data_IF_861018867653
#
_entry.id   IF_861018867653
#
_cell.length_a   1.000
_cell.length_b   1.000
_cell.length_c   1.000
_cell.angle_alpha   90.00
_cell.angle_beta   90.00
_cell.angle_gamma   90.00
#
_symmetry.space_group_name_H-M   'P 1'
#
loop_
_entity.id
_entity.type
_entity.pdbx_description
1 polymer ?
#
# COMPACT_ATOMS: atom_id res chain seq x y z
N UNK A 1 -28.41 13.17 -0.81
CA UNK A 1 -29.82 14.37 -0.91
C UNK A 1 -29.21 15.57 -1.26
N UNK A 2 -27.95 16.10 -0.88
CA UNK A 2 -27.75 17.49 -1.00
C UNK A 2 -27.54 18.00 -2.45
N UNK A 3 -27.17 17.30 -3.54
CA UNK A 3 -27.60 17.25 -4.78
C UNK A 3 -28.72 17.37 -5.21
N UNK A 4 -29.58 16.34 -4.69
CA UNK A 4 -31.45 16.35 -5.26
C UNK A 4 -31.95 17.46 -4.78
N UNK A 5 -31.21 18.09 -3.72
CA UNK A 5 -31.88 19.64 -2.78
C UNK A 5 -31.24 20.59 -3.05
N UNK A 6 -30.03 20.57 -3.91
CA UNK A 6 -29.53 21.87 -4.43
C UNK A 6 -28.54 22.79 -2.91
N UNK A 7 -28.53 21.57 -1.97
CA UNK A 7 -27.98 22.65 -1.07
C UNK A 7 -26.66 22.06 -0.84
N UNK A 8 -25.89 21.71 -1.73
CA UNK A 8 -24.38 21.58 -1.95
C UNK A 8 -23.23 22.23 -2.59
N UNK A 9 -23.66 22.71 -3.48
CA UNK A 9 -22.82 23.53 -4.50
C UNK A 9 -22.71 22.68 -5.32
N UNK A 10 -21.34 22.47 -6.57
CA UNK A 10 -20.84 22.34 -7.22
C UNK A 10 -19.84 20.70 -6.67
N UNK A 11 -19.51 21.13 -5.40
CA UNK A 11 -18.77 20.00 -4.90
C UNK A 11 -19.60 18.42 -4.26
N UNK A 12 -20.90 18.90 -4.76
CA UNK A 12 -21.82 18.05 -3.92
C UNK A 12 -21.86 17.37 -4.85
N UNK A 13 -21.91 17.82 -5.75
CA UNK A 13 -22.24 16.64 -7.42
C UNK A 13 -20.93 16.20 -7.59
N UNK A 14 -19.54 16.75 -7.41
CA UNK A 14 -17.71 16.48 -7.72
C UNK A 14 -18.45 15.01 -6.64
N UNK A 15 -18.78 14.95 -5.40
CA UNK A 15 -18.52 14.05 -4.35
C UNK A 15 -19.51 13.19 -5.05
N UNK A 16 -20.71 12.98 -5.50
CA UNK A 16 -21.58 12.57 -5.76
C UNK A 16 -21.26 11.16 -6.98
N UNK A 17 -20.37 12.22 -8.33
CA UNK A 17 -19.78 11.31 -9.33
C UNK A 17 -18.52 10.57 -8.99
N UNK A 18 -17.82 10.83 -7.77
CA UNK A 18 -16.73 10.14 -7.57
C UNK A 18 -17.47 8.56 -6.41
N UNK A 19 -18.06 9.12 -5.56
CA UNK A 19 -19.17 7.41 -4.89
C UNK A 19 -19.91 7.07 -6.27
N UNK A 20 -20.27 7.22 -7.00
CA UNK A 20 -21.02 6.48 -8.27
C UNK A 20 -19.86 5.88 -9.17
N UNK A 21 -18.51 6.72 -9.47
CA UNK A 21 -17.61 5.50 -9.51
C UNK A 21 -17.13 4.81 -9.19
N UNK A 22 -16.50 4.96 -7.78
CA UNK A 22 -16.62 3.92 -6.96
C UNK A 22 -17.56 2.54 -6.49
N UNK A 23 -18.77 2.79 -7.02
CA UNK A 23 -19.28 2.20 -7.36
C UNK A 23 -20.00 0.95 -8.44
N UNK A 24 -19.12 1.68 -9.44
CA UNK A 24 -18.89 0.94 -11.03
C UNK A 24 -20.37 1.51 -11.67
N UNK A 25 -21.24 2.50 -11.16
CA UNK A 25 -22.03 3.12 -11.70
C UNK A 25 -21.44 4.37 -12.79
N UNK A 26 -20.75 3.72 -13.41
CA UNK A 26 -20.03 4.91 -14.55
C UNK A 26 -20.61 5.82 -15.00
N UNK A 27 -22.38 5.15 -15.92
CA UNK A 27 -22.97 6.03 -17.02
C UNK A 27 -23.72 7.15 -15.90
N UNK A 28 -23.78 7.41 -14.57
CA UNK A 28 -24.31 8.42 -13.84
C UNK A 28 -23.09 8.96 -13.44
N UNK A 29 -22.12 8.49 -12.68
CA UNK A 29 -20.43 9.21 -12.65
C UNK A 29 -20.31 9.93 -13.76
N UNK A 30 -20.31 9.68 -15.27
CA UNK A 30 -19.98 10.69 -16.36
C UNK A 30 -21.03 11.64 -16.59
N UNK A 31 -22.11 11.58 -15.83
CA UNK A 31 -23.43 12.59 -16.19
C UNK A 31 -22.83 13.68 -15.09
N UNK A 32 -22.39 13.10 -14.10
CA UNK A 32 -22.50 14.32 -12.56
C UNK A 32 -20.83 14.87 -13.40
N UNK A 33 -20.09 14.07 -13.52
CA UNK A 33 -18.73 14.81 -13.95
C UNK A 33 -18.88 15.83 -14.96
N UNK A 34 -19.62 15.39 -16.04
CA UNK A 34 -20.03 16.62 -16.62
C UNK A 34 -20.22 17.64 -16.26
N UNK A 35 -21.67 17.69 -15.41
CA UNK A 35 -22.42 18.68 -14.61
C UNK A 35 -21.43 19.66 -14.09
N UNK A 36 -20.77 19.19 -13.33
CA UNK A 36 -19.16 19.55 -12.68
C UNK A 36 -18.45 20.55 -12.63
N UNK A 37 -17.81 19.83 -14.47
CA UNK A 37 -17.06 20.41 -15.24
C UNK A 37 -17.77 21.70 -16.40
N UNK A 38 -18.96 21.28 -16.44
CA UNK A 38 -20.11 23.21 -16.76
C UNK A 38 -19.67 23.82 -15.73
N UNK A 39 -19.40 24.07 -14.78
CA UNK A 39 -18.77 25.31 -14.05
C UNK A 39 -17.65 25.07 -13.02
N UNK A 40 -16.78 24.35 -13.30
CA UNK A 40 -15.51 24.16 -13.03
C UNK A 40 -14.83 23.81 -14.08
N UNK A 41 -14.81 24.29 -15.16
CA UNK A 41 -13.50 23.63 -16.19
C UNK A 41 -12.56 23.25 -16.03
N UNK A 42 -11.66 24.03 -15.35
CA UNK A 42 -10.18 23.61 -14.90
C UNK A 42 -9.87 22.34 -13.80
N UNK A 43 -11.10 21.52 -13.47
CA UNK A 43 -10.53 20.39 -12.33
C UNK A 43 -10.13 19.56 -12.94
N UNK A 44 -8.60 19.21 -12.69
CA UNK A 44 -8.19 17.88 -13.08
C UNK A 44 -8.53 16.85 -12.34
N UNK A 45 -8.88 16.72 -11.34
CA UNK A 45 -9.58 15.89 -10.52
C UNK A 45 -11.13 15.32 -11.30
N UNK A 46 -12.08 16.29 -11.73
CA UNK A 46 -13.46 15.94 -12.35
C UNK A 46 -12.79 14.98 -13.55
N UNK A 47 -11.91 16.18 -14.27
CA UNK A 47 -11.31 15.45 -16.00
C UNK A 47 -11.27 14.08 -15.79
N UNK A 48 -9.90 13.83 -14.83
CA UNK A 48 -9.57 12.78 -14.84
C UNK A 48 -10.35 11.79 -14.27
N UNK A 49 -11.50 11.88 -13.49
CA UNK A 49 -12.77 11.24 -12.98
C UNK A 49 -13.58 10.69 -14.31
N UNK A 50 -13.74 12.23 -14.96
CA UNK A 50 -14.83 11.55 -15.99
C UNK A 50 -14.04 10.57 -16.90
N UNK A 51 -12.54 10.93 -17.47
CA UNK A 51 -11.95 10.25 -18.50
C UNK A 51 -12.27 8.46 -17.93
N UNK A 52 -11.46 8.41 -16.67
CA UNK A 52 -11.61 6.79 -15.88
C UNK A 52 -12.86 6.30 -16.12
N UNK A 53 -13.75 6.79 -16.11
CA UNK A 53 -15.00 6.25 -16.41
C UNK A 53 -15.54 6.23 -17.48
N UNK A 54 -15.23 6.92 -18.38
CA UNK A 54 -15.54 6.14 -19.89
C UNK A 54 -14.35 4.95 -20.02
N UNK A 55 -12.87 5.08 -19.93
CA UNK A 55 -11.72 4.03 -20.19
C UNK A 55 -12.69 2.94 -19.46
N UNK A 56 -13.24 3.15 -18.03
CA UNK A 56 -13.20 1.47 -17.29
C UNK A 56 -14.97 0.69 -18.03
N UNK A 57 -15.23 1.71 -18.80
CA UNK A 57 -16.58 1.23 -19.60
C UNK A 57 -16.18 0.30 -21.59
N UNK A 58 -14.77 0.65 -21.26
CA UNK A 58 -14.29 0.30 -22.62
C UNK A 58 -13.38 -1.10 -22.25
N UNK A 59 -12.76 -0.89 -21.11
CA UNK A 59 -11.73 -1.88 -20.45
C UNK A 59 -12.88 -3.28 -19.67
N UNK A 60 -14.03 -2.90 -19.52
CA UNK A 60 -15.18 -3.88 -19.57
C UNK A 60 -15.16 -4.80 -20.51
N UNK A 61 -15.30 -4.47 -21.72
CA UNK A 61 -15.96 -5.23 -22.68
C UNK A 61 -14.56 -5.81 -23.48
N UNK A 62 -13.26 -5.30 -23.33
CA UNK A 62 -12.09 -5.94 -23.87
C UNK A 62 -12.07 -7.03 -23.41
N UNK A 63 -12.28 -7.14 -21.65
CA UNK A 63 -11.59 -8.16 -20.70
C UNK A 63 -10.27 -8.29 -20.75
N UNK A 64 -9.88 -9.07 -19.46
CA UNK A 64 -8.61 -9.01 -19.11
C UNK A 64 -7.46 -10.29 -19.51
N UNK A 65 -6.38 -10.25 -19.92
CA UNK A 65 -5.51 -11.10 -20.21
C UNK A 65 -5.33 -11.87 -18.87
N UNK A 66 -5.47 -11.58 -17.51
CA UNK A 66 -5.90 -12.34 -16.43
C UNK A 66 -7.18 -12.67 -15.68
N UNK A 67 -6.84 -14.10 -15.49
CA UNK A 67 -7.88 -14.32 -14.27
C UNK A 67 -7.25 -14.46 -13.44
N UNK A 68 -8.40 -13.50 -12.48
CA UNK A 68 -8.49 -13.59 -10.99
C UNK A 68 -9.29 -14.54 -10.13
N UNK A 69 -8.42 -15.05 -9.43
CA UNK A 69 -8.42 -15.95 -8.65
C UNK A 69 -8.38 -15.72 -6.93
N UNK A 70 -9.69 -15.91 -6.46
CA UNK A 70 -9.60 -15.54 -4.79
C UNK A 70 -8.46 -16.47 -4.35
N UNK A 71 -8.08 -16.61 -3.32
CA UNK A 71 -7.01 -17.44 -2.40
C UNK A 71 -7.62 -17.13 -0.52
N UNK A 72 -8.94 -18.43 -0.54
CA UNK A 72 -9.51 -18.50 0.45
C UNK A 72 -8.01 -18.45 1.75
N UNK A 73 -7.39 -19.04 1.77
CA UNK A 73 -5.80 -19.59 2.84
C UNK A 73 -5.04 -18.74 2.72
N UNK A 74 -4.84 -17.65 1.91
CA UNK A 74 -3.98 -16.32 2.21
C UNK A 74 -5.26 -15.12 2.93
N UNK A 75 -6.53 -15.01 2.97
CA UNK A 75 -7.69 -13.98 3.06
C UNK A 75 -7.95 -14.03 4.24
N UNK A 76 -7.97 -12.61 5.15
CA UNK A 76 -8.26 -12.88 6.42
C UNK A 76 -9.95 -11.85 6.21
N UNK A 77 -10.53 -11.37 6.76
CA UNK A 77 -11.81 -10.92 7.33
C UNK A 77 -11.38 -9.00 7.19
N UNK A 78 -9.96 -8.85 7.12
CA UNK A 78 -8.84 -7.83 7.83
C UNK A 78 -8.84 -7.20 6.61
N UNK A 79 -7.39 -6.12 6.63
CA UNK A 79 -6.72 -5.71 5.34
C UNK A 79 -6.14 -6.73 5.15
N UNK A 80 -5.29 -7.43 4.14
CA UNK A 80 -3.74 -7.93 3.34
C UNK A 80 -3.86 -6.97 2.46
N UNK A 81 -2.86 -6.64 2.82
CA UNK A 81 -2.00 -5.54 1.35
C UNK A 81 -0.72 -5.68 1.22
N UNK A 82 0.61 -5.12 -0.13
CA UNK A 82 1.37 -4.70 -0.03
C UNK A 82 2.36 -6.37 0.16
N UNK A 83 1.86 -6.89 -1.01
CA UNK A 83 2.59 -8.67 -1.11
C UNK A 83 4.09 -8.37 -1.82
N UNK A 84 4.68 -8.96 -1.46
CA UNK A 84 6.38 -9.38 -1.42
C UNK A 84 6.26 -10.95 -1.95
N UNK A 85 6.58 -11.26 -3.40
CA UNK A 85 6.90 -12.83 -3.90
C UNK A 85 8.48 -12.85 -3.64
N UNK A 86 8.68 -13.65 -2.75
CA UNK A 86 10.57 -13.93 -3.08
C UNK A 86 10.64 -15.66 -3.50
N UNK A 87 11.74 -16.16 -3.39
CA UNK A 87 12.19 -17.25 -3.87
C UNK A 87 12.50 -17.64 -5.02
N UNK A 88 13.14 -18.79 -5.54
CA UNK A 88 13.57 -19.16 -6.76
C UNK A 88 12.30 -19.54 -7.69
N UNK A 89 11.49 -20.12 -7.12
CA UNK A 89 9.73 -20.58 -7.62
C UNK A 89 9.06 -19.86 -7.40
N UNK A 90 8.88 -18.43 -6.50
CA UNK A 90 8.12 -17.74 -6.35
C UNK A 90 7.32 -18.21 -5.36
N UNK A 91 7.66 -18.69 -4.57
CA UNK A 91 7.13 -19.76 -3.39
C UNK A 91 7.19 -19.35 -2.07
N UNK A 92 7.61 -18.64 -1.63
CA UNK A 92 7.26 -17.38 -0.60
C UNK A 92 6.81 -15.93 -0.59
N UNK A 93 5.34 -16.04 0.00
CA UNK A 93 4.51 -15.13 -0.28
C UNK A 93 4.94 -14.16 1.46
N UNK A 94 5.21 -12.95 1.63
CA UNK A 94 4.97 -11.55 2.60
C UNK A 94 4.02 -10.88 2.00
N UNK A 95 3.41 -10.14 3.30
CA UNK A 95 2.33 -9.71 2.95
C UNK A 95 2.38 -8.51 4.55
N UNK A 96 1.30 -7.40 4.11
CA UNK A 96 1.04 -6.48 5.41
C UNK A 96 -0.45 -7.23 5.77
N UNK A 97 -0.34 -7.26 6.86
CA UNK A 97 -1.92 -7.71 6.96
C UNK A 97 -2.34 -7.07 8.82
N UNK A 98 -3.84 -6.80 9.11
CA UNK A 98 -4.14 -6.18 10.78
C UNK A 98 -5.18 -7.59 10.63
N UNK A 99 -4.44 -8.53 10.94
CA UNK A 99 -5.17 -9.67 11.37
C UNK A 99 -5.10 -9.57 12.78
N UNK A 100 -6.17 -10.37 13.56
CA UNK A 100 -6.23 -10.20 15.09
C UNK A 100 -5.04 -10.65 15.51
N UNK A 101 -4.15 -11.97 14.89
CA UNK A 101 -2.90 -12.69 15.23
C UNK A 101 -1.44 -11.03 14.99
N UNK A 102 -2.08 -9.84 14.68
CA UNK A 102 -1.18 -8.94 14.94
C UNK A 102 -0.60 -8.56 16.03
N UNK A 103 0.82 -8.39 16.21
CA UNK A 103 0.95 -7.34 17.32
C UNK A 103 0.62 -6.55 18.06
N UNK A 104 0.71 -6.27 19.24
CA UNK A 104 0.17 -4.86 20.27
C UNK A 104 -1.58 -5.20 20.18
N UNK A 105 -1.93 -4.21 21.07
CA UNK A 105 -3.57 -4.42 21.15
C UNK A 105 -4.09 -2.84 21.10
N UNK A 106 -2.98 -1.72 20.34
CA UNK A 106 -4.13 -0.78 19.98
C UNK A 106 -4.26 -0.46 18.81
N UNK A 107 -5.11 0.16 18.32
CA UNK A 107 -6.42 0.49 17.30
C UNK A 107 -5.41 1.46 16.59
N UNK A 108 -5.84 1.89 15.11
CA UNK A 108 -5.93 2.95 14.76
C UNK A 108 -6.36 3.52 14.64
N UNK A 109 -6.35 5.01 15.19
CA UNK A 109 -7.57 6.37 14.79
C UNK A 109 -7.96 6.59 13.94
N UNK A 110 -7.71 6.04 12.69
CA UNK A 110 -8.32 5.93 11.45
C UNK A 110 -8.82 5.02 10.92
N UNK A 111 -8.65 3.63 10.98
CA UNK A 111 -9.54 2.44 10.73
C UNK A 111 -10.23 1.71 11.65
N UNK A 112 -9.87 2.32 12.87
CA UNK A 112 -10.44 1.29 14.11
C UNK A 112 -10.07 -0.34 14.31
N UNK A 113 -8.77 -0.74 13.26
CA UNK A 113 -8.28 -1.63 13.57
C UNK A 113 -6.92 -1.59 13.82
N UNK A 114 -6.33 -3.07 14.32
CA UNK A 114 -5.05 -3.48 14.86
C UNK A 114 -3.85 -2.55 14.04
N UNK A 115 -2.98 -2.51 14.31
CA UNK A 115 -1.74 -2.04 13.26
C UNK A 115 -1.37 -3.34 12.61
N UNK A 116 -0.58 -3.05 11.28
CA UNK A 116 -0.38 -3.98 10.33
C UNK A 116 0.92 -4.49 11.02
N UNK A 117 1.25 -6.44 10.82
CA UNK A 117 2.02 -7.22 10.59
C UNK A 117 2.48 -7.17 9.25
N UNK A 118 3.82 -8.01 9.43
CA UNK A 118 4.89 -8.75 8.37
C UNK A 118 4.03 -9.79 8.37
N UNK A 119 3.16 -10.17 7.42
CA UNK A 119 3.00 -12.63 7.73
C UNK A 119 3.56 -12.53 6.59
N UNK A 120 3.92 -14.01 6.43
CA UNK A 120 4.48 -15.11 5.99
C UNK A 120 3.66 -16.52 5.57
N UNK A 121 3.57 -16.37 4.38
CA UNK A 121 2.98 -18.04 3.80
C UNK A 121 3.86 -18.83 2.53
N UNK A 122 4.29 -19.95 2.48
CA UNK A 122 4.91 -20.80 1.92
C UNK A 122 4.28 -21.87 0.98
N UNK A 123 4.67 -21.51 -0.28
CA UNK A 123 3.98 -23.05 -1.10
C UNK A 123 4.78 -24.26 -0.70
N UNK A 124 3.57 -25.34 -0.77
CA UNK A 124 4.84 -26.82 -0.69
C UNK A 124 5.09 -27.03 -2.08
N UNK A 125 5.58 -28.11 -2.22
CA UNK A 125 6.61 -28.98 -3.38
C UNK A 125 4.90 -29.26 -4.42
N UNK A 126 3.70 -29.69 -3.82
CA UNK A 126 2.52 -29.26 -5.06
C UNK A 126 1.89 -28.12 -5.33
N UNK A 127 2.78 -26.49 -5.00
CA UNK A 127 2.41 -25.48 -5.00
C UNK A 127 0.81 -25.10 -4.29
N UNK A 128 0.53 -25.74 -3.07
CA UNK A 128 -0.33 -25.45 -2.85
C UNK A 128 0.73 -24.10 -1.26
N UNK A 129 -0.23 -23.23 -0.97
CA UNK A 129 -0.03 -21.86 0.17
C UNK A 129 0.00 -22.62 1.56
N UNK A 130 0.90 -22.43 2.61
CA UNK A 130 0.59 -22.76 3.78
C UNK A 130 -0.30 -21.90 4.31
N UNK A 131 -1.34 -21.81 5.67
CA UNK A 131 -1.75 -20.94 6.42
C UNK A 131 -0.96 -19.86 6.59
N UNK A 132 -1.12 -18.43 6.76
CA UNK A 132 -0.09 -17.34 6.77
C UNK A 132 0.25 -17.45 8.46
N UNK A 133 1.50 -17.12 8.44
CA UNK A 133 1.95 -16.96 9.62
C UNK A 133 2.57 -15.79 9.96
N UNK A 134 3.04 -15.17 11.42
CA UNK A 134 3.96 -13.97 11.86
C UNK A 134 4.73 -14.09 11.26
N UNK A 135 6.04 -13.36 10.75
CA UNK A 135 7.02 -13.78 10.21
C UNK A 135 8.52 -13.66 11.66
N UNK A 136 9.39 -14.63 11.52
CA UNK A 136 9.61 -15.26 13.22
C UNK A 136 10.87 -13.93 13.45
N UNK A 137 11.27 -13.47 14.63
CA UNK A 137 12.16 -12.42 14.90
C UNK A 137 11.71 -11.60 15.20
N UNK A 138 12.24 -10.55 15.46
CA UNK A 138 12.09 -8.79 15.73
C UNK A 138 11.38 -8.14 14.87
N UNK A 139 11.07 -8.42 13.71
CA UNK A 139 10.70 -7.72 12.81
C UNK A 139 9.48 -7.19 13.08
N UNK A 140 8.41 -7.59 13.84
CA UNK A 140 7.07 -7.25 14.07
C UNK A 140 7.19 -6.68 15.27
N UNK A 141 6.51 -5.63 15.53
CA UNK A 141 5.96 -4.73 16.53
C UNK A 141 5.03 -4.50 17.01
N UNK A 142 4.63 -3.56 18.50
CA UNK A 142 3.59 -3.01 18.74
C UNK A 142 2.91 -1.75 17.42
N UNK A 143 4.14 -0.89 16.40
CA UNK A 143 3.97 -0.38 15.49
C UNK A 143 3.03 -0.68 14.70
N UNK A 144 3.38 -0.03 13.37
CA UNK A 144 2.76 -0.78 11.91
C UNK A 144 3.95 -1.17 11.28
N UNK A 145 4.44 -2.07 10.77
CA UNK A 145 5.51 -2.84 10.13
C UNK A 145 4.67 -3.56 8.81
N UNK A 146 5.29 -3.14 7.76
CA UNK A 146 4.82 -3.63 6.19
C UNK A 146 5.28 -3.40 5.33
N UNK A 147 4.57 -3.21 3.99
CA UNK A 147 5.37 -2.96 2.63
C UNK A 147 7.11 -3.39 2.55
N UNK A 148 7.56 -4.98 2.40
CA UNK A 148 8.67 -5.21 2.62
C UNK A 148 8.75 -5.90 0.62
N UNK A 149 10.44 -5.63 1.14
CA UNK A 149 11.48 -5.82 -0.38
C UNK A 149 12.49 -6.18 0.71
N UNK A 150 13.00 -7.58 -0.69
CA UNK A 150 14.38 -8.65 -0.21
C UNK A 150 15.34 -7.96 -1.28
N UNK A 151 16.76 -8.14 -0.49
CA UNK A 151 18.07 -8.27 -1.19
C UNK A 151 17.71 -9.33 -2.51
N UNK A 152 18.42 -9.04 -3.62
CA UNK A 152 18.57 -10.82 -4.88
C UNK A 152 18.71 -11.66 -3.59
N UNK A 153 19.86 -12.19 -2.58
CA UNK A 153 20.16 -13.13 -2.06
C UNK A 153 19.31 -13.12 -1.02
N UNK A 154 17.73 -12.74 -0.80
CA UNK A 154 17.00 -12.81 0.04
C UNK A 154 17.70 -12.86 1.45
N UNK A 155 19.12 -12.33 2.11
CA UNK A 155 19.30 -11.84 3.44
C UNK A 155 19.19 -10.82 3.81
N UNK A 156 18.59 -9.65 2.88
CA UNK A 156 18.41 -8.92 4.36
C UNK A 156 16.84 -8.04 3.79
N UNK A 157 16.09 -7.77 4.49
CA UNK A 157 14.72 -7.33 4.19
C UNK A 157 14.40 -5.59 4.59
N UNK A 158 14.02 -5.07 3.32
CA UNK A 158 13.94 -3.95 3.86
C UNK A 158 12.06 -3.72 4.09
N UNK A 159 12.19 -2.50 4.85
CA UNK A 159 10.46 -2.33 5.27
C UNK A 159 10.18 -1.46 5.89
N UNK A 160 8.99 -1.00 5.82
CA UNK A 160 8.50 0.32 6.09
C UNK A 160 8.09 0.02 8.08
N UNK A 161 8.58 1.04 8.98
CA UNK A 161 7.50 1.33 10.36
C UNK A 161 7.25 2.39 10.35
N UNK A 162 6.15 2.75 10.43
CA UNK A 162 5.00 3.53 10.97
C UNK A 162 5.49 3.96 13.06
N UNK A 163 5.45 4.94 13.22
CA UNK A 163 5.51 5.15 14.47
C UNK A 163 4.57 6.04 14.76
N UNK A 164 3.98 5.71 16.20
CA UNK A 164 3.44 7.42 16.48
C UNK A 164 3.94 8.31 17.89
N UNK A 165 5.48 8.45 17.62
CA UNK A 165 5.94 8.78 18.87
C UNK A 165 6.15 10.15 18.66
N UNK A 166 5.09 10.93 19.85
CA UNK A 166 4.87 12.36 19.47
C UNK A 166 6.35 13.25 19.70
N UNK A 167 7.60 11.81 20.23
CA UNK A 167 9.05 13.49 19.68
C UNK A 167 9.85 12.87 18.64
N UNK A 168 9.23 12.05 17.64
CA UNK A 168 9.85 11.95 16.57
C UNK A 168 8.39 12.29 15.37
N UNK A 169 8.66 13.47 14.84
CA UNK A 169 8.01 13.82 13.73
C UNK A 169 7.53 13.33 13.09
N UNK A 170 8.44 11.89 12.57
CA UNK A 170 8.74 11.04 11.93
C UNK A 170 7.68 10.03 11.60
N UNK A 171 6.77 9.80 10.79
CA UNK A 171 5.91 9.45 10.69
C UNK A 171 6.38 7.63 10.12
N UNK A 172 6.96 7.42 9.11
CA UNK A 172 7.58 6.39 8.68
C UNK A 172 9.02 6.30 8.30
N UNK A 173 9.56 5.53 9.25
CA UNK A 173 10.77 5.30 8.47
C UNK A 173 11.30 4.03 7.61
N UNK A 174 12.09 3.21 7.05
CA UNK A 174 12.79 2.20 6.46
C UNK A 174 13.71 1.51 7.43
N UNK A 175 13.22 0.13 7.63
CA UNK A 175 13.86 -0.82 8.34
C UNK A 175 14.85 -1.85 7.01
N UNK A 176 15.78 -2.10 8.10
CA UNK A 176 16.65 -3.24 7.43
C UNK A 176 16.28 -4.23 8.34
N UNK A 177 16.75 -5.66 8.50
CA UNK A 177 16.91 -6.99 8.98
C UNK A 177 17.27 -7.95 8.15
N UNK A 178 18.08 -8.42 8.83
CA UNK A 178 19.24 -9.61 8.13
C UNK A 178 18.29 -10.83 8.60
N UNK A 179 18.61 -11.57 8.29
CA UNK A 179 18.01 -13.45 8.01
C UNK A 179 19.42 -14.31 8.35
N UNK A 180 19.09 -14.59 9.59
CA UNK A 180 20.12 -15.85 9.81
C UNK A 180 19.36 -17.09 10.46
N UNK A 181 19.27 -18.34 9.54
CA UNK A 181 19.16 -19.66 9.44
C UNK A 181 16.96 -19.30 9.52
N UNK A 182 16.08 -19.41 10.64
CA UNK A 182 15.16 -19.48 10.76
C UNK A 182 14.17 -18.44 11.11
N UNK A 183 14.96 -16.95 11.29
CA UNK A 183 14.69 -16.12 12.08
C UNK A 183 15.18 -14.57 11.41
N UNK A 184 14.23 -13.67 11.34
CA UNK A 184 14.99 -12.31 11.45
C UNK A 184 15.66 -11.37 12.44
N UNK A 185 16.63 -10.77 11.84
CA UNK A 185 17.68 -9.99 13.31
C UNK A 185 16.86 -8.72 13.65
N UNK A 186 16.86 -7.99 14.74
CA UNK A 186 16.40 -7.15 15.08
C UNK A 186 16.63 -6.09 13.73
N UNK A 187 15.48 -5.37 13.33
CA UNK A 187 15.59 -4.32 13.19
C UNK A 187 16.53 -3.31 13.14
N UNK A 188 17.37 -2.55 12.06
CA UNK A 188 17.88 -1.50 11.80
C UNK A 188 17.79 -0.56 11.07
N UNK A 189 17.16 0.84 11.52
CA UNK A 189 17.02 2.23 10.83
C UNK A 189 17.50 2.15 9.44
N UNK A 190 17.69 2.21 8.22
CA UNK A 190 18.24 2.47 6.90
C UNK A 190 18.52 4.18 7.27
N UNK A 191 19.51 4.39 7.17
CA UNK A 191 20.12 5.85 6.91
C UNK A 191 20.15 6.46 5.36
N UNK A 192 18.77 7.02 5.31
CA UNK A 192 18.58 7.97 4.05
C UNK A 192 19.22 9.15 3.73
N UNK A 193 18.95 9.98 4.73
CA UNK A 193 19.48 11.25 4.91
C UNK A 193 19.90 11.46 6.03
N UNK A 194 20.71 13.13 6.54
CA UNK A 194 20.88 13.98 7.46
C UNK A 194 19.19 14.55 8.08
N UNK A 195 18.15 14.16 7.06
CA UNK A 195 16.77 14.91 7.59
C UNK A 195 16.01 14.11 8.51
N UNK A 196 15.96 14.43 9.41
CA UNK A 196 14.81 13.71 10.67
C UNK A 196 13.29 13.94 10.33
N UNK A 197 13.01 14.67 9.84
CA UNK A 197 11.45 15.00 9.36
C UNK A 197 10.75 14.39 8.43
N UNK A 198 11.15 14.46 7.46
CA UNK A 198 10.93 13.45 6.50
C UNK A 198 10.09 12.13 6.50
N UNK A 199 9.05 11.46 6.23
CA UNK A 199 8.96 10.42 5.88
C UNK A 199 9.61 9.75 4.80
N UNK A 200 10.28 8.53 4.97
CA UNK A 200 10.61 7.66 3.84
C UNK A 200 9.82 5.78 4.24
N UNK A 201 9.63 5.47 3.28
CA UNK A 201 8.57 4.19 3.08
C UNK A 201 8.37 3.57 1.64
N UNK A 202 7.77 2.39 1.95
CA UNK A 202 7.61 1.89 0.41
C UNK A 202 9.04 1.27 -0.23
N UNK A 203 10.27 0.67 0.95
CA UNK A 203 11.14 0.09 0.00
C UNK A 203 10.96 -0.73 -0.93
N UNK A 204 11.51 -0.76 -2.24
CA UNK A 204 11.52 -1.85 -3.41
C UNK A 204 13.38 -2.03 -3.70
N UNK A 205 14.09 -2.42 -3.39
CA UNK A 205 15.39 -3.08 -4.11
C UNK A 205 15.19 -3.41 -5.27
N UNK A 206 16.32 -3.31 -6.04
CA UNK A 206 16.37 -3.60 -7.42
C UNK A 206 16.83 -4.75 -7.93
N UNK A 207 16.41 -5.63 -8.72
CA UNK A 207 16.89 -6.35 -8.89
C UNK A 207 18.15 -7.32 -9.37
N UNK A 208 19.18 -5.90 -9.36
CA UNK A 208 20.86 -6.01 -9.11
C UNK A 208 21.18 -6.19 -7.74
N UNK A 209 20.59 -5.81 -6.77
CA UNK A 209 20.75 -5.62 -5.39
C UNK A 209 21.55 -4.12 -5.34
N UNK A 210 21.81 -3.09 -6.30
CA UNK A 210 22.09 -1.63 -6.13
C UNK A 210 21.64 -0.84 -5.76
N UNK A 211 20.34 -0.90 -5.73
CA UNK A 211 19.56 0.23 -5.82
C UNK A 211 18.45 0.06 -4.88
N UNK A 212 18.37 0.86 -3.50
CA UNK A 212 16.94 1.10 -3.09
C UNK A 212 15.94 2.00 -3.42
N UNK A 213 15.07 1.95 -4.23
CA UNK A 213 13.54 3.16 -4.41
C UNK A 213 12.55 3.10 -3.24
N UNK A 214 12.35 4.31 -2.73
CA UNK A 214 11.42 4.67 -1.55
C UNK A 214 10.48 5.51 -2.27
N UNK A 215 9.52 5.65 -1.60
CA UNK A 215 8.55 6.99 -1.61
C UNK A 215 9.03 8.07 -0.50
N UNK A 216 9.36 9.52 -0.19
CA UNK A 216 10.03 10.16 0.63
C UNK A 216 9.07 12.26 0.28
N UNK A 217 8.91 12.46 0.86
CA UNK A 217 8.44 13.95 1.17
C UNK A 217 9.71 14.80 1.39
N UNK A 218 10.62 14.45 1.30
CA UNK A 218 11.88 14.65 1.69
C UNK A 218 11.98 16.18 0.83
N UNK A 219 12.97 17.09 1.19
CA UNK A 219 12.73 18.39 -0.12
C UNK A 219 13.91 17.78 -1.64
N UNK A 220 13.03 18.82 -2.60
CA UNK A 220 13.82 18.61 -3.54
C UNK A 220 13.39 17.63 -4.56
N UNK A 221 11.53 17.28 -4.25
CA UNK A 221 10.75 16.55 -4.82
C UNK A 221 9.79 17.67 -5.38
N UNK A 222 9.17 16.92 -6.14
CA UNK A 222 7.78 17.63 -7.24
C UNK A 222 6.58 17.98 -6.77
N UNK A 223 6.70 16.94 -5.58
CA UNK A 223 4.73 17.50 -4.99
C UNK A 223 5.22 16.70 -3.48
N UNK A 224 4.05 16.21 -2.82
CA UNK A 224 4.18 15.72 -1.55
C UNK A 224 4.98 14.50 -1.66
N UNK A 225 4.77 13.44 -2.03
CA UNK A 225 5.96 12.05 -1.71
C UNK A 225 6.15 11.86 -3.58
N UNK A 226 7.27 11.80 -3.39
CA UNK A 226 7.97 11.67 -4.44
C UNK A 226 8.88 10.05 -4.64
N UNK A 227 9.24 9.89 -5.53
CA UNK A 227 9.93 8.46 -5.55
C UNK A 227 11.23 8.74 -6.19
N UNK A 228 12.06 8.23 -4.91
CA UNK A 228 13.75 8.20 -4.47
C UNK A 228 14.08 7.26 -4.78
N UNK A 229 15.53 7.14 -5.11
CA UNK A 229 16.38 6.05 -4.83
C UNK A 229 18.02 6.66 -4.66
N UNK A 230 18.50 5.43 -3.32
CA UNK A 230 19.91 5.55 -2.63
C UNK A 230 20.92 4.10 -3.29
N UNK A 231 22.29 4.17 -3.38
CA UNK A 231 23.10 3.26 -3.38
C UNK A 231 23.06 2.51 -2.51
N UNK A 232 22.92 0.95 -2.53
CA UNK A 232 22.79 -0.27 -1.64
C UNK A 232 24.41 -0.24 -1.01
#
# INVERSE_FOLDING_TARGET
>A
NAVRYNTGGPEAVLRLAQMQQWMGKYNNAIKNYTLYLDSIPSSLEAQNGLEGCRQATIWKRKGSLYTIKKMPILASRRADYSPALYGENWDQLYFSTTRPQAMGNELSGITGVKMADIFFSQKDDKGKWSKPEAVQGEVNTEYEDGACSFSPDGKTMYFTRCTHDPNYPRYATIMSSNRSDAAWSKPQEVRISGDTLSTFAYPAVSPDGKWLYFSSDMPGGQGGKDLWRINL
#
